data_IF_023402252342
#
_entry.id   IF_023402252342
#
_cell.length_a   1.000
_cell.length_b   1.000
_cell.length_c   1.000
_cell.angle_alpha   90.00
_cell.angle_beta   90.00
_cell.angle_gamma   90.00
#
_symmetry.space_group_name_H-M   'P 1'
#
loop_
_entity.id
_entity.type
_entity.pdbx_description
1 polymer ?
#
# COMPACT_ATOMS: atom_id res chain seq x y z
N UNK A 1 -13.47 -8.11 -10.47
CA UNK A 1 -12.30 -8.43 -8.97
C UNK A 1 -11.23 -9.55 -9.55
N UNK A 2 -11.11 -10.61 -10.28
CA UNK A 2 -9.79 -11.19 -11.20
C UNK A 2 -8.44 -10.57 -10.99
N UNK A 3 -8.89 -9.64 -11.72
CA UNK A 3 -7.19 -8.71 -11.61
C UNK A 3 -6.44 -8.13 -10.67
N UNK A 4 -7.04 -7.64 -9.74
CA UNK A 4 -7.19 -6.94 -8.30
C UNK A 4 -6.21 -8.04 -7.27
N UNK A 5 -7.37 -9.81 -7.27
CA UNK A 5 -6.95 -10.51 -6.56
C UNK A 5 -5.87 -11.18 -7.15
N UNK A 6 -5.69 -11.10 -8.21
CA UNK A 6 -4.19 -11.91 -8.75
C UNK A 6 -3.17 -11.31 -8.27
N UNK A 7 -3.20 -9.47 -8.63
CA UNK A 7 -2.03 -8.87 -7.65
C UNK A 7 -1.94 -8.94 -6.47
N UNK A 8 -2.78 -9.00 -5.61
CA UNK A 8 -2.66 -8.79 -4.34
C UNK A 8 -2.13 -10.71 -3.81
N UNK A 9 -2.36 -11.52 -4.59
CA UNK A 9 -1.77 -12.87 -4.46
C UNK A 9 -0.35 -12.77 -4.97
N UNK A 10 -0.01 -12.05 -5.80
CA UNK A 10 1.36 -12.21 -6.31
C UNK A 10 2.20 -11.47 -5.29
N UNK A 11 2.00 -9.95 -4.39
CA UNK A 11 2.65 -9.69 -3.47
C UNK A 11 2.94 -10.22 -2.65
N UNK A 12 1.70 -11.22 -1.58
CA UNK A 12 1.32 -11.88 -0.61
C UNK A 12 2.16 -13.06 -0.69
N UNK A 13 2.78 -14.05 -1.93
CA UNK A 13 3.34 -15.11 -2.33
C UNK A 13 5.01 -14.43 -1.95
N UNK A 14 5.66 -13.61 -2.56
CA UNK A 14 6.58 -13.17 -2.36
C UNK A 14 6.88 -12.00 -1.12
N UNK A 15 6.20 -11.74 -0.42
CA UNK A 15 5.96 -11.47 0.90
C UNK A 15 6.58 -12.45 1.59
N UNK A 16 5.91 -13.51 1.88
CA UNK A 16 5.58 -14.36 2.78
C UNK A 16 6.86 -15.93 2.12
N UNK A 17 7.07 -15.71 1.07
CA UNK A 17 8.00 -16.41 0.82
C UNK A 17 9.62 -15.94 1.31
N UNK A 18 9.95 -13.92 0.87
CA UNK A 18 10.66 -13.44 1.43
C UNK A 18 11.14 -13.49 2.82
N UNK A 19 9.66 -13.56 4.02
CA UNK A 19 9.96 -13.54 5.25
C UNK A 19 9.73 -15.11 5.85
N UNK A 20 9.73 -15.84 5.42
CA UNK A 20 10.04 -16.99 5.74
C UNK A 20 11.36 -17.93 5.48
N UNK A 21 11.97 -17.34 4.30
CA UNK A 21 13.22 -17.57 4.11
C UNK A 21 14.03 -16.77 4.95
N UNK A 22 14.29 -16.13 5.19
CA UNK A 22 14.57 -15.13 6.19
C UNK A 22 14.82 -15.38 7.41
N UNK A 23 13.31 -15.97 8.32
CA UNK A 23 13.19 -16.26 9.17
C UNK A 23 14.23 -18.00 9.67
N UNK A 24 14.06 -18.63 8.01
CA UNK A 24 14.48 -19.75 8.51
C UNK A 24 16.18 -20.27 8.86
N UNK A 25 16.36 -19.33 7.78
CA UNK A 25 18.02 -19.16 7.33
C UNK A 25 18.92 -18.02 7.87
N UNK A 26 18.45 -16.97 8.67
CA UNK A 26 19.33 -15.90 9.40
C UNK A 26 19.09 -16.27 10.68
N UNK A 27 20.23 -15.49 11.42
CA UNK A 27 19.62 -15.21 12.57
C UNK A 27 19.42 -13.98 12.57
N UNK A 28 18.98 -13.53 14.16
CA UNK A 28 18.72 -11.87 14.30
C UNK A 28 19.73 -10.90 14.29
N UNK A 29 19.48 -10.03 13.60
CA UNK A 29 20.72 -8.72 13.41
C UNK A 29 21.74 -9.63 11.95
N UNK A 30 21.76 -10.68 12.03
CA UNK A 30 22.41 -11.33 10.33
C UNK A 30 22.54 -10.24 9.30
N UNK A 31 23.35 -9.81 8.28
CA UNK A 31 23.22 -9.25 7.02
C UNK A 31 23.67 -9.92 5.98
N UNK A 32 22.98 -9.67 4.96
CA UNK A 32 23.61 -10.29 3.70
C UNK A 32 23.59 -9.36 2.54
N UNK A 33 24.93 -8.84 2.29
CA UNK A 33 25.11 -7.39 1.27
C UNK A 33 24.77 -7.96 -0.27
N UNK A 34 23.80 -7.02 -0.77
CA UNK A 34 22.95 -7.86 -2.18
C UNK A 34 23.80 -6.84 -3.09
N UNK A 35 23.86 -5.75 -2.55
CA UNK A 35 24.34 -4.54 -3.92
C UNK A 35 25.39 -3.02 -3.02
N UNK A 36 26.78 -3.79 -3.21
CA UNK A 36 27.66 -3.08 -2.50
C UNK A 36 27.28 -2.99 -0.64
N UNK A 37 27.72 -1.72 -0.73
CA UNK A 37 27.15 -1.50 1.17
C UNK A 37 25.88 -0.81 1.21
N UNK A 38 25.01 -0.58 0.01
CA UNK A 38 23.90 -0.05 -0.27
C UNK A 38 22.52 -0.39 0.24
N UNK A 39 22.48 -2.14 -0.08
CA UNK A 39 21.07 -2.67 -0.21
C UNK A 39 21.92 -3.68 0.56
N UNK A 40 21.14 -4.52 1.86
CA UNK A 40 21.84 -5.23 2.40
C UNK A 40 20.16 -6.09 2.97
N UNK A 41 20.08 -7.34 3.17
CA UNK A 41 19.02 -7.76 4.14
C UNK A 41 19.63 -8.00 5.33
N UNK A 42 18.77 -7.08 5.95
CA UNK A 42 19.35 -7.20 7.33
C UNK A 42 17.90 -7.63 8.48
N UNK A 43 17.97 -9.34 9.00
CA UNK A 43 16.96 -9.97 9.73
C UNK A 43 16.64 -9.24 10.75
N UNK A 44 15.94 -8.33 10.92
CA UNK A 44 14.96 -8.20 12.52
C UNK A 44 13.28 -8.50 12.69
N UNK A 45 13.46 -8.73 13.82
CA UNK A 45 11.56 -8.49 13.85
C UNK A 45 11.13 -7.50 14.67
N UNK A 46 10.00 -7.32 14.15
CA UNK A 46 9.27 -5.84 14.73
C UNK A 46 7.97 -6.71 15.45
N UNK A 47 7.77 -6.41 16.91
CA UNK A 47 7.04 -6.98 17.69
C UNK A 47 5.28 -6.12 17.80
N UNK A 48 5.55 -4.75 16.55
CA UNK A 48 4.71 -4.08 16.59
C UNK A 48 4.79 -2.36 17.18
N UNK A 49 6.13 -1.96 17.33
CA UNK A 49 6.15 -0.93 17.94
C UNK A 49 6.35 0.69 16.61
N UNK A 50 5.41 1.35 16.94
CA UNK A 50 5.12 2.62 16.27
C UNK A 50 6.36 3.62 17.04
N UNK A 51 7.61 4.14 16.64
CA UNK A 51 8.57 5.26 17.15
C UNK A 51 9.30 4.43 18.47
N UNK A 52 9.16 3.50 18.53
CA UNK A 52 9.83 2.99 19.92
C UNK A 52 9.47 2.88 20.75
N UNK A 53 7.96 2.82 20.84
CA UNK A 53 6.81 2.91 22.04
C UNK A 53 5.86 2.01 21.80
N UNK A 54 6.23 0.73 22.88
CA UNK A 54 5.38 -0.17 22.77
C UNK A 54 3.85 0.18 23.70
N UNK A 55 2.86 0.44 22.80
CA UNK A 55 1.69 0.29 23.60
C UNK A 55 1.04 -0.73 24.43
N UNK A 56 1.49 -0.46 25.85
CA UNK A 56 0.82 -1.18 26.57
C UNK A 56 1.11 -2.82 26.47
N UNK A 57 2.39 -3.22 26.41
CA UNK A 57 2.75 -4.48 26.58
C UNK A 57 1.65 -5.64 25.23
N UNK A 58 1.39 -6.61 25.95
CA UNK A 58 0.51 -7.72 25.30
C UNK A 58 -0.25 -7.07 24.44
N UNK A 59 -1.08 -6.89 25.31
CA UNK A 59 -2.85 -5.83 25.19
C UNK A 59 -2.50 -4.95 24.51
N UNK A 60 -1.59 -3.97 24.00
CA UNK A 60 -1.14 -3.10 22.64
C UNK A 60 -0.90 -3.91 21.54
N UNK A 61 -0.10 -4.98 21.46
CA UNK A 61 0.24 -5.84 20.64
C UNK A 61 -1.11 -6.40 20.07
N UNK A 62 -1.89 -7.01 20.39
CA UNK A 62 -3.53 -8.06 20.50
C UNK A 62 -4.29 -6.55 19.57
N UNK A 63 -4.24 -5.61 20.44
CA UNK A 63 -5.24 -4.28 20.09
C UNK A 63 -4.48 -3.79 18.52
N UNK A 64 -3.58 -3.61 18.33
CA UNK A 64 -3.17 -3.07 16.65
C UNK A 64 -2.91 -4.35 15.85
N UNK A 65 -2.76 -5.74 15.88
CA UNK A 65 -3.22 -6.63 15.18
C UNK A 65 -4.64 -6.47 14.69
N UNK A 66 -5.61 -6.67 15.95
CA UNK A 66 -7.46 -6.72 16.06
C UNK A 66 -7.56 -5.38 14.63
N UNK A 67 -7.01 -4.05 15.15
CA UNK A 67 -6.98 -2.65 14.43
C UNK A 67 -6.61 -3.14 13.10
N UNK A 68 -5.60 -3.96 12.63
CA UNK A 68 -4.90 -4.12 11.28
C UNK A 68 -6.28 -4.97 10.93
N UNK A 69 -6.32 -6.05 11.24
CA UNK A 69 -7.48 -6.82 10.74
C UNK A 69 -8.93 -5.93 10.37
N UNK A 70 -9.43 -5.02 10.83
CA UNK A 70 -10.73 -4.16 10.69
C UNK A 70 -10.34 -3.77 9.46
N UNK A 71 -9.13 -2.84 9.51
CA UNK A 71 -8.94 -1.92 8.42
C UNK A 71 -8.70 -2.84 7.41
N UNK A 72 -8.06 -4.42 7.04
CA UNK A 72 -8.01 -4.34 5.83
C UNK A 72 -9.37 -5.17 5.56
N UNK A 73 -10.14 -5.87 6.36
CA UNK A 73 -11.66 -5.79 5.93
C UNK A 73 -12.61 -5.15 5.45
N UNK A 74 -12.21 -3.68 5.52
CA UNK A 74 -12.76 -2.43 5.31
C UNK A 74 -12.20 -2.30 3.92
N UNK A 75 -10.90 -2.05 3.98
CA UNK A 75 -10.17 -1.83 2.52
C UNK A 75 -10.41 -2.96 1.54
N UNK A 76 -10.54 -4.16 2.07
CA UNK A 76 -11.93 -5.21 0.82
C UNK A 76 -13.20 -5.21 0.25
N UNK A 77 -13.55 -4.78 1.57
CA UNK A 77 -14.64 -4.44 0.98
C UNK A 77 -14.71 -2.82 0.19
N UNK A 78 -14.37 -2.18 0.33
CA UNK A 78 -13.96 -0.86 -0.58
C UNK A 78 -13.42 -1.12 -2.09
N UNK A 79 -12.36 -2.00 -1.95
CA UNK A 79 -11.98 -2.51 -3.26
C UNK A 79 -13.41 -3.13 -4.41
N UNK A 80 -13.84 -4.22 -3.64
CA UNK A 80 -14.87 -4.65 -4.16
C UNK A 80 -15.81 -3.92 -4.40
N UNK A 81 -15.99 -3.07 -3.83
CA UNK A 81 -17.14 -1.93 -4.16
C UNK A 81 -16.51 -1.12 -5.55
N UNK A 82 -15.36 -0.55 -5.57
CA UNK A 82 -15.21 0.18 -6.58
C UNK A 82 -14.83 -1.06 -7.99
N UNK A 83 -14.38 -2.02 -7.51
CA UNK A 83 -14.27 -3.05 -9.27
C UNK A 83 -15.90 -3.17 -9.60
N UNK A 84 -16.86 -2.99 -9.04
CA UNK A 84 -18.23 -2.72 -9.60
C UNK A 84 -18.90 -1.57 -10.21
N UNK A 85 -18.00 -0.39 -9.67
CA UNK A 85 -18.50 1.08 -10.22
C UNK A 85 -16.96 1.24 -12.04
N UNK A 86 -16.67 0.16 -11.90
CA UNK A 86 -15.67 1.12 -12.93
C UNK A 86 -14.86 1.63 -12.95
N UNK A 87 -14.20 1.94 -11.73
CA UNK A 87 -13.57 2.47 -11.26
C UNK A 87 -11.80 2.86 -12.08
N UNK A 88 -10.98 3.34 -12.11
CA UNK A 88 -9.77 4.06 -12.98
C UNK A 88 -9.19 2.89 -12.36
N UNK A 89 -8.15 1.93 -13.68
CA UNK A 89 -7.70 1.02 -12.72
C UNK A 89 -6.46 1.25 -12.21
N UNK A 90 -5.81 2.74 -11.94
CA UNK A 90 -4.49 2.89 -10.64
C UNK A 90 -5.02 2.98 -9.86
N UNK A 91 -6.31 3.41 -9.12
CA UNK A 91 -7.21 3.17 -8.35
C UNK A 91 -7.30 1.80 -7.47
N UNK A 92 -7.49 0.97 -8.33
CA UNK A 92 -7.79 -0.70 -8.26
C UNK A 92 -6.39 -1.09 -7.84
N UNK A 93 -5.83 -0.69 -8.27
CA UNK A 93 -3.92 -1.57 -8.39
C UNK A 93 -3.22 -0.77 -6.96
N UNK A 94 -3.53 0.89 -6.38
CA UNK A 94 -3.17 1.30 -5.59
C UNK A 94 -3.61 0.74 -3.98
N UNK A 95 -5.27 0.49 -4.24
CA UNK A 95 -6.23 -0.24 -3.24
C UNK A 95 -5.47 -2.09 -3.07
N UNK A 96 -5.20 -2.22 -4.16
CA UNK A 96 -4.90 -3.68 -4.41
C UNK A 96 -3.09 -4.12 -3.58
N UNK A 97 -2.42 -3.28 -3.73
CA UNK A 97 -1.03 -3.00 -2.87
C UNK A 97 -1.32 -2.48 -1.52
N UNK A 98 -1.83 -1.96 -1.03
CA UNK A 98 -2.28 -1.51 0.29
C UNK A 98 -3.04 -2.74 0.76
N UNK A 99 -3.91 -3.26 0.47
CA UNK A 99 -4.65 -4.22 1.01
C UNK A 99 -3.71 -5.90 0.83
N UNK A 100 -2.92 -5.83 0.23
CA UNK A 100 -2.10 -7.30 -0.14
C UNK A 100 -0.61 -7.28 1.02
N UNK A 101 -0.05 -5.96 1.62
CA UNK A 101 0.78 -5.48 1.78
C UNK A 101 0.20 -5.40 3.60
N UNK A 102 -1.17 -5.10 4.08
CA UNK A 102 -1.84 -5.12 5.12
C UNK A 102 -2.06 -6.53 5.32
N UNK A 103 -2.70 -7.51 4.55
CA UNK A 103 -2.39 -9.16 5.00
C UNK A 103 -1.32 -9.47 5.20
N UNK A 104 0.20 -8.87 4.41
CA UNK A 104 1.38 -10.10 4.93
C UNK A 104 1.65 -9.70 6.06
N UNK A 105 1.38 -8.81 6.60
CA UNK A 105 1.74 -8.24 7.60
C UNK A 105 1.15 -8.97 8.71
N UNK A 106 -0.66 -9.11 8.35
CA UNK A 106 -1.22 -9.38 9.45
C UNK A 106 -1.08 -10.96 9.66
N UNK A 107 -0.89 -11.84 8.87
CA UNK A 107 -0.34 -13.37 8.59
C UNK A 107 0.81 -13.56 9.38
N UNK A 108 2.07 -12.53 9.46
CA UNK A 108 3.12 -12.64 10.48
C UNK A 108 2.33 -12.31 11.95
N UNK A 109 1.92 -11.49 12.03
CA UNK A 109 0.95 -11.27 12.97
C UNK A 109 -0.05 -12.35 14.17
N UNK A 110 -0.70 -12.62 13.08
CA UNK A 110 -1.43 -13.86 14.04
C UNK A 110 -0.47 -15.14 13.96
N UNK A 111 0.15 -15.31 12.95
CA UNK A 111 0.67 -16.60 13.20
C UNK A 111 1.89 -17.09 13.10
N UNK A 112 3.22 -15.85 13.14
CA UNK A 112 4.42 -16.77 13.19
C UNK A 112 4.36 -16.67 14.55
N UNK A 113 3.81 -16.39 15.82
CA UNK A 113 4.15 -16.96 16.96
C UNK A 113 4.19 -17.94 17.36
N UNK A 114 3.07 -19.01 16.37
CA UNK A 114 3.00 -19.97 16.96
C UNK A 114 3.25 -20.84 16.08
N UNK A 115 3.79 -20.61 14.92
CA UNK A 115 4.22 -21.65 13.79
C UNK A 115 5.67 -21.76 13.82
N UNK A 116 6.61 -20.28 14.23
CA UNK A 116 8.08 -21.08 14.47
C UNK A 116 8.57 -20.58 16.15
N UNK A 117 9.46 -21.50 16.08
CA UNK A 117 10.13 -20.99 17.59
C UNK A 117 10.88 -19.80 17.33
N UNK A 118 11.49 -19.86 18.82
CA UNK A 118 12.05 -18.43 18.45
C UNK A 118 13.00 -17.81 17.93
N UNK A 119 13.59 -16.73 17.08
CA UNK A 119 14.65 -16.23 16.40
C UNK A 119 15.55 -15.96 17.45
N UNK A 120 17.16 -16.34 17.36
CA UNK A 120 18.18 -15.71 18.37
C UNK A 120 18.86 -15.54 17.39
N UNK A 121 20.42 -14.68 17.99
CA UNK A 121 21.53 -14.20 17.35
C UNK A 121 22.53 -15.51 17.52
N UNK A 122 21.66 -16.58 17.47
CA UNK A 122 22.74 -17.53 17.14
C UNK A 122 21.97 -18.93 16.21
N UNK A 123 20.63 -19.18 16.40
CA UNK A 123 19.93 -20.16 15.62
C UNK A 123 18.92 -19.54 14.78
N UNK A 124 18.98 -19.72 13.69
CA UNK A 124 17.75 -19.52 12.85
C UNK A 124 16.26 -20.61 13.18
N UNK A 125 14.99 -19.76 13.07
CA UNK A 125 13.97 -20.54 13.69
C UNK A 125 13.65 -21.72 12.59
N UNK A 126 12.93 -22.32 13.52
CA UNK A 126 12.55 -23.82 12.89
C UNK A 126 11.25 -23.46 13.04
N UNK A 127 10.31 -24.31 11.67
CA UNK A 127 8.96 -24.23 11.45
C UNK A 127 8.52 -25.71 12.40
N UNK A 128 7.12 -25.44 12.87
CA UNK A 128 6.51 -26.55 13.76
C UNK A 128 7.12 -27.29 14.20
N UNK A 129 8.62 -26.85 15.39
CA UNK A 129 9.64 -27.72 16.16
C UNK A 129 8.72 -28.24 16.87
N UNK A 130 9.33 -29.53 18.01
CA UNK A 130 8.85 -30.02 19.23
C UNK A 130 8.40 -29.30 20.17
N UNK A 131 8.75 -27.87 20.16
CA UNK A 131 8.71 -26.90 21.74
C UNK A 131 7.29 -26.06 20.31
N UNK A 132 6.44 -25.36 21.74
CA UNK A 132 5.85 -24.59 21.32
C UNK A 132 6.21 -23.43 20.97
N UNK A 133 5.80 -22.84 19.74
CA UNK A 133 5.90 -21.80 19.60
C UNK A 133 6.11 -20.09 19.83
N UNK A 134 7.21 -19.32 19.76
CA UNK A 134 7.24 -18.52 21.00
C UNK A 134 6.64 -17.15 21.17
N UNK A 135 4.85 -17.51 20.31
CA UNK A 135 4.22 -16.65 21.06
C UNK A 135 2.61 -16.95 21.02
N UNK A 136 2.00 -16.33 21.54
CA UNK A 136 0.12 -17.10 21.56
C UNK A 136 0.00 -16.60 20.32
N UNK A 137 -1.30 -16.93 19.30
CA UNK A 137 -2.05 -15.71 18.05
C UNK A 137 -2.10 -14.59 18.60
N UNK A 138 -2.04 -14.29 17.32
CA UNK A 138 -1.73 -12.31 17.23
C UNK A 138 -0.87 -11.58 17.87
N UNK A 139 -0.05 -12.57 18.46
CA UNK A 139 1.71 -12.16 18.90
C UNK A 139 2.48 -12.14 18.55
N UNK A 140 2.65 -12.99 17.01
CA UNK A 140 3.60 -13.02 16.34
C UNK A 140 4.39 -11.55 15.92
N UNK A 141 5.87 -11.38 16.20
CA UNK A 141 6.60 -10.47 14.95
C UNK A 141 6.42 -10.08 13.93
N UNK A 142 6.68 -9.53 13.25
CA UNK A 142 6.83 -8.68 11.59
C UNK A 142 8.43 -8.92 11.44
N UNK A 143 8.56 -10.07 10.36
CA UNK A 143 8.97 -9.83 9.68
C UNK A 143 10.07 -9.06 9.34
N UNK A 144 11.50 -7.89 9.36
CA UNK A 144 11.46 -7.19 8.32
C UNK A 144 12.99 -7.73 7.75
N UNK A 145 13.38 -7.74 6.37
CA UNK A 145 14.73 -7.71 6.09
C UNK A 145 15.31 -6.49 5.02
N UNK A 146 14.73 -5.45 4.54
CA UNK A 146 15.08 -4.56 3.36
C UNK A 146 15.85 -3.53 3.93
N UNK A 147 17.40 -3.53 3.99
CA UNK A 147 17.62 -2.43 4.93
C UNK A 147 18.59 -1.74 3.65
N UNK A 148 18.29 0.05 3.59
CA UNK A 148 18.84 0.48 2.60
C UNK A 148 20.02 1.61 3.57
N UNK A 149 20.94 1.56 4.02
CA UNK A 149 22.05 2.37 4.86
C UNK A 149 22.46 3.31 4.03
N UNK A 150 21.39 4.55 3.13
CA UNK A 150 22.32 5.37 1.89
C UNK A 150 22.92 6.22 2.36
N UNK A 151 23.05 6.92 3.68
CA UNK A 151 24.31 7.80 3.96
C UNK A 151 24.92 7.13 5.13
N UNK A 152 25.59 7.12 5.44
CA UNK A 152 26.29 6.40 6.38
C UNK A 152 27.85 7.65 6.84
N UNK A 153 27.61 8.25 8.06
CA UNK A 153 29.05 9.87 8.32
C UNK A 153 29.09 9.83 9.57
N UNK A 154 29.55 11.24 9.97
CA UNK A 154 29.55 11.65 11.18
C UNK A 154 29.46 13.25 10.83
N UNK A 155 28.54 13.65 12.12
CA UNK A 155 28.02 15.05 12.13
C UNK A 155 29.75 15.76 11.75
N UNK A 156 29.67 16.66 10.97
CA UNK A 156 30.19 17.96 11.62
C UNK A 156 30.45 17.84 12.96
N UNK A 157 31.89 18.50 12.98
CA UNK A 157 32.43 18.72 14.50
C UNK A 157 31.95 20.16 15.01
N UNK A 158 31.35 20.66 14.09
CA UNK A 158 30.57 22.12 14.21
C UNK A 158 29.45 22.39 14.88
N UNK A 159 28.99 21.49 14.40
CA UNK A 159 27.16 20.62 15.00
C UNK A 159 26.78 21.10 16.30
N UNK A 160 26.34 21.89 17.18
CA UNK A 160 25.92 21.60 18.15
C UNK A 160 25.27 20.60 18.98
N UNK A 161 25.26 20.16 20.06
CA UNK A 161 25.16 18.68 20.34
C UNK A 161 24.91 17.28 19.67
N UNK A 162 25.67 17.65 18.45
CA UNK A 162 25.77 16.38 17.35
C UNK A 162 26.85 16.41 16.69
N UNK A 163 27.91 17.10 16.92
CA UNK A 163 29.13 16.87 16.32
C UNK A 163 29.72 15.74 16.80
N UNK A 164 30.68 14.92 15.42
CA UNK A 164 31.44 13.72 15.97
C UNK A 164 30.35 12.64 16.08
N UNK A 165 29.40 12.57 16.24
CA UNK A 165 28.33 11.52 16.38
C UNK A 165 27.90 11.08 15.09
N UNK A 166 27.83 9.72 15.22
CA UNK A 166 27.41 8.61 13.87
C UNK A 166 26.08 8.77 12.81
N UNK A 167 25.98 9.32 11.99
CA UNK A 167 24.94 9.67 11.39
C UNK A 167 24.79 8.59 10.33
N UNK A 168 23.38 8.10 10.07
CA UNK A 168 22.35 7.19 9.29
C UNK A 168 21.47 7.70 8.66
N UNK A 169 21.59 8.02 7.43
CA UNK A 169 20.18 8.35 6.65
C UNK A 169 19.43 7.15 6.48
N UNK A 170 18.29 6.94 6.54
CA UNK A 170 17.79 5.97 6.68
C UNK A 170 17.90 4.96 7.01
N UNK A 171 17.56 4.59 8.43
CA UNK A 171 17.81 3.56 9.41
C UNK A 171 16.40 2.58 9.31
N UNK A 172 15.71 2.78 8.84
CA UNK A 172 14.72 1.94 8.82
C UNK A 172 14.90 0.43 8.39
N UNK A 173 14.17 -0.53 8.67
CA UNK A 173 14.46 -2.13 8.06
C UNK A 173 13.04 -2.01 7.89
N UNK A 174 12.61 -2.55 7.08
CA UNK A 174 10.53 -2.89 6.27
C UNK A 174 10.89 -3.96 5.39
N UNK A 175 9.90 -4.61 5.03
CA UNK A 175 9.93 -5.95 4.07
C UNK A 175 8.82 -5.36 2.75
N UNK A 176 8.75 -6.43 2.18
CA UNK A 176 7.75 -5.90 0.97
C UNK A 176 6.11 -5.55 1.42
N UNK A 177 5.42 -6.43 2.50
CA UNK A 177 4.12 -5.49 2.21
C UNK A 177 4.28 -4.06 2.37
N UNK A 178 5.44 -3.85 3.46
CA UNK A 178 5.37 -2.25 3.73
C UNK A 178 5.86 -1.40 2.61
N UNK A 179 6.78 -1.64 1.65
CA UNK A 179 7.15 -1.29 0.29
C UNK A 179 6.04 -1.40 -0.11
N UNK A 180 4.79 -2.06 -0.30
CA UNK A 180 3.59 -2.29 -1.16
C UNK A 180 2.21 -1.48 -0.92
N UNK A 181 2.17 -0.84 0.89
CA UNK A 181 1.57 -0.27 1.30
C UNK A 181 1.85 1.19 1.12
N UNK A 182 3.06 1.76 0.74
CA UNK A 182 3.93 2.93 0.67
C UNK A 182 3.97 3.09 -0.95
N UNK A 183 3.95 2.30 -1.76
CA UNK A 183 3.97 2.56 -3.13
C UNK A 183 2.74 2.68 -3.44
N UNK A 184 1.36 1.84 -2.80
CA UNK A 184 -0.01 1.74 -3.15
C UNK A 184 -0.35 3.41 -2.25
N UNK A 185 -0.03 3.80 -1.81
CA UNK A 185 -0.60 4.78 -0.99
C UNK A 185 0.44 6.15 -2.29
N UNK A 186 1.52 5.73 -2.68
CA UNK A 186 1.98 7.19 -3.21
C UNK A 186 1.25 7.09 -4.92
N UNK A 187 0.79 5.51 -5.53
CA UNK A 187 0.10 5.81 -6.48
C UNK A 187 -1.39 6.34 -5.90
N UNK A 188 -2.10 5.67 -5.05
CA UNK A 188 -3.23 6.73 -4.45
C UNK A 188 -3.42 8.02 -4.47
N UNK A 189 -2.18 8.69 -4.16
CA UNK A 189 -1.63 10.23 -4.05
C UNK A 189 -2.10 10.82 -5.35
N UNK A 190 -1.13 10.17 -6.51
CA UNK A 190 -1.10 10.68 -7.54
C UNK A 190 -2.40 10.50 -8.13
N UNK A 191 -3.29 9.14 -8.08
CA UNK A 191 -4.76 9.17 -8.67
C UNK A 191 -5.20 10.50 -9.03
N UNK A 192 -5.80 10.63 -7.49
CA UNK A 192 -6.44 11.70 -6.82
C UNK A 192 -6.20 13.20 -7.47
N UNK A 193 -5.17 13.41 -8.21
CA UNK A 193 -4.61 14.69 -8.84
C UNK A 193 -5.14 14.21 -10.70
N UNK A 194 -5.28 12.83 -11.10
CA UNK A 194 -5.80 12.49 -12.61
C UNK A 194 -7.04 12.11 -12.63
N UNK A 195 -7.73 11.42 -11.64
CA UNK A 195 -8.46 10.46 -11.36
C UNK A 195 -9.49 11.47 -11.09
N UNK A 196 -9.43 12.90 -10.61
CA UNK A 196 -10.50 14.11 -10.92
C UNK A 196 -10.43 14.68 -12.21
N UNK A 197 -9.59 15.01 -12.80
CA UNK A 197 -9.39 15.87 -14.33
C UNK A 197 -10.41 15.03 -15.08
N UNK A 198 -10.48 13.65 -15.25
CA UNK A 198 -10.81 12.89 -16.42
C UNK A 198 -12.79 12.66 -16.60
N UNK A 199 -13.10 13.76 -15.16
CA UNK A 199 -14.58 13.60 -14.87
C UNK A 199 -15.14 15.24 -15.84
N UNK A 200 -13.70 16.21 -15.72
CA UNK A 200 -14.10 17.68 -16.48
C UNK A 200 -14.14 17.35 -17.76
N UNK A 201 -13.18 16.58 -18.51
CA UNK A 201 -13.16 16.27 -20.12
C UNK A 201 -14.52 15.66 -20.65
N UNK A 202 -15.29 14.85 -20.10
CA UNK A 202 -16.46 14.17 -20.66
C UNK A 202 -18.06 14.79 -20.30
N UNK A 203 -17.69 15.90 -20.02
CA UNK A 203 -18.81 17.24 -20.40
C UNK A 203 -19.33 18.00 -21.17
N UNK A 204 -18.68 17.94 -22.29
CA UNK A 204 -18.45 18.18 -23.29
C UNK A 204 -19.54 17.75 -24.26
N UNK A 205 -20.69 17.80 -24.39
CA UNK A 205 -21.42 17.62 -25.42
C UNK A 205 -20.86 18.09 -26.55
N UNK A 206 -20.83 17.80 -27.75
CA UNK A 206 -20.66 17.92 -29.29
C UNK A 206 -22.19 18.74 -29.49
N UNK A 207 -21.43 20.08 -29.61
CA UNK A 207 -22.36 20.93 -29.89
C UNK A 207 -23.31 21.09 -30.91
N UNK A 208 -24.46 20.55 -31.22
CA UNK A 208 -25.58 20.03 -32.09
C UNK A 208 -25.20 20.97 -33.36
N UNK A 209 -25.18 20.18 -34.59
CA UNK A 209 -25.40 20.40 -36.17
C UNK A 209 -27.09 21.29 -36.04
N UNK A 210 -26.96 22.21 -36.26
CA UNK A 210 -28.22 22.79 -36.21
C UNK A 210 -28.46 23.68 -37.81
N UNK A 211 -28.95 22.88 -38.79
CA UNK A 211 -29.14 23.42 -39.87
C UNK A 211 -29.49 24.83 -40.02
N UNK A 212 -28.37 25.64 -40.16
CA UNK A 212 -28.67 27.15 -40.57
C UNK A 212 -29.84 27.18 -41.28
N UNK A 213 -30.99 27.72 -41.00
CA UNK A 213 -32.47 28.13 -41.17
C UNK A 213 -32.05 29.49 -42.21
N UNK A 214 -31.58 29.43 -43.49
CA UNK A 214 -31.42 30.51 -44.33
C UNK A 214 -32.81 30.82 -44.56
N UNK A 215 -32.84 32.37 -43.44
CA UNK A 215 -34.14 33.56 -44.19
C UNK A 215 -33.97 33.95 -45.50
N UNK A 216 -34.73 34.07 -45.98
CA UNK A 216 -34.82 34.37 -47.49
C UNK A 216 -36.34 35.41 -47.57
N UNK A 217 -36.25 36.09 -47.99
CA UNK A 217 -37.41 37.91 -47.32
C UNK A 217 -38.76 37.74 -48.40
N UNK A 218 -38.45 36.87 -48.82
CA UNK A 218 -39.80 36.93 -50.01
C UNK A 218 -40.94 36.05 -49.53
N UNK A 219 -40.93 35.59 -48.68
CA UNK A 219 -42.32 34.62 -48.36
C UNK A 219 -43.35 34.91 -47.08
N UNK A 220 -42.99 36.25 -46.97
CA UNK A 220 -44.04 36.94 -45.41
C UNK A 220 -45.06 37.86 -46.29
N UNK A 221 -44.70 38.13 -47.61
CA UNK A 221 -46.05 38.94 -48.23
C UNK A 221 -47.25 38.29 -48.60
N UNK A 222 -47.14 37.09 -48.89
CA UNK A 222 -47.79 35.90 -49.76
C UNK A 222 -48.91 35.52 -48.36
N UNK A 223 -48.69 35.41 -47.33
CA UNK A 223 -49.44 35.00 -46.09
C UNK A 223 -50.42 35.89 -45.11
N UNK A 224 -50.46 36.85 -45.60
CA UNK A 224 -51.41 38.22 -44.97
C UNK A 224 -52.31 38.11 -45.95
N UNK A 225 -52.47 37.88 -47.26
CA UNK A 225 -53.81 38.31 -47.99
C UNK A 225 -55.00 36.76 -48.23
N UNK A 226 -54.31 35.75 -47.20
CA UNK A 226 -55.09 34.63 -47.83
C UNK A 226 -56.17 34.69 -46.42
N UNK A 227 -55.84 35.40 -45.31
CA UNK A 227 -56.89 34.97 -44.00
C UNK A 227 -57.93 36.01 -44.08
N UNK A 228 -58.04 36.92 -45.10
CA UNK A 228 -58.91 37.82 -44.51
C UNK A 228 -60.38 37.68 -46.26
N UNK A 229 -60.66 36.51 -45.99
CA UNK A 229 -61.25 35.95 -46.98
C UNK A 229 -62.56 34.84 -46.88
N UNK A 230 -62.74 34.40 -45.22
CA UNK A 230 -64.04 33.75 -44.74
C UNK A 230 -63.88 34.15 -43.46
N UNK A 231 -65.18 34.90 -43.15
CA UNK A 231 -66.27 35.32 -42.27
C UNK A 231 -67.00 36.38 -42.38
#
# INVERSE_FOLDING_TARGET
>A
MKKPLFLIFQILFLDQASKFWVKTHMTIGQEIKVIGNWFRIHFTENPGMAFGMELSGENGKLVLTLFRIIAAILIFIYLYRLTKKDSHPLLLISISMILAGAIGNIIDSMFYGVLFNESTFYEPAKLLSAEEGYAPLFHGHVVDMLYFPILKGQYPSWVPLLGSKEFIFFRPVFNLADSSITIGVFILILCQSKCYKSKDKESIPAQSDIPEETDNPETFETRILSDNEQV
#
